data_IF_905954483512
#
_entry.id   IF_905954483512
#
_cell.length_a   1.000
_cell.length_b   1.000
_cell.length_c   1.000
_cell.angle_alpha   90.00
_cell.angle_beta   90.00
_cell.angle_gamma   90.00
#
_symmetry.space_group_name_H-M   'P 1'
#
loop_
_entity.id
_entity.type
_entity.pdbx_description
1 polymer ?
#
# COMPACT_ATOMS: atom_id res chain seq x y z
N UNK A 1 17.66 58.20 -50.42
CA UNK A 1 17.00 58.07 -48.74
C UNK A 1 16.31 57.29 -48.08
N UNK A 2 17.12 56.10 -48.07
CA UNK A 2 16.59 55.20 -47.08
C UNK A 2 16.25 55.26 -45.72
N UNK A 3 15.69 55.26 -44.78
CA UNK A 3 15.59 55.31 -43.18
C UNK A 3 15.56 53.61 -42.69
N UNK A 4 16.62 53.06 -42.63
CA UNK A 4 16.34 51.72 -41.55
C UNK A 4 15.81 52.27 -40.06
N UNK A 5 14.73 51.66 -40.37
CA UNK A 5 13.84 50.85 -38.99
C UNK A 5 14.56 50.07 -37.97
N UNK A 6 15.26 50.50 -36.81
CA UNK A 6 16.19 49.06 -36.02
C UNK A 6 14.61 48.47 -35.15
N UNK A 7 14.16 47.38 -34.90
CA UNK A 7 13.40 46.44 -34.54
C UNK A 7 14.17 46.27 -33.41
N UNK A 8 13.91 46.75 -32.21
CA UNK A 8 14.30 46.45 -30.44
C UNK A 8 13.80 45.06 -30.06
N UNK A 9 14.64 43.68 -30.02
CA UNK A 9 13.66 42.44 -29.29
C UNK A 9 14.30 42.81 -28.05
N UNK A 10 12.74 42.67 -27.40
CA UNK A 10 12.61 42.88 -25.59
C UNK A 10 12.54 41.48 -25.52
N UNK A 11 13.34 40.55 -24.84
CA UNK A 11 13.97 39.65 -24.14
C UNK A 11 12.99 39.76 -23.05
N UNK A 12 12.05 39.22 -23.34
CA UNK A 12 11.27 38.70 -21.54
C UNK A 12 11.31 37.33 -21.14
N UNK A 13 12.51 37.35 -19.81
CA UNK A 13 12.76 36.74 -19.11
C UNK A 13 12.07 36.10 -18.32
N UNK A 14 11.25 35.26 -18.76
CA UNK A 14 10.22 34.34 -18.41
C UNK A 14 11.30 33.42 -16.85
N UNK A 15 10.65 33.96 -15.78
CA UNK A 15 11.27 33.37 -14.58
C UNK A 15 10.42 32.05 -14.07
N UNK A 16 10.61 30.89 -14.68
CA UNK A 16 10.41 29.56 -13.77
C UNK A 16 10.25 29.77 -12.42
N UNK A 17 9.17 30.24 -12.06
CA UNK A 17 8.96 30.11 -10.31
C UNK A 17 8.64 28.66 -10.46
N UNK A 18 9.38 27.69 -9.46
CA UNK A 18 9.36 26.29 -9.19
C UNK A 18 7.52 25.95 -8.94
N UNK A 19 6.87 25.62 -9.51
CA UNK A 19 5.66 24.83 -9.47
C UNK A 19 5.65 24.24 -7.88
N UNK A 20 5.30 24.97 -7.08
CA UNK A 20 4.63 24.64 -5.40
C UNK A 20 3.99 22.92 -5.48
N UNK A 21 4.48 21.88 -5.81
CA UNK A 21 3.57 20.91 -5.97
C UNK A 21 2.41 21.30 -4.26
N UNK A 22 1.61 21.23 -4.70
CA UNK A 22 0.54 21.38 -3.78
C UNK A 22 -0.04 19.88 -3.06
N UNK A 23 0.54 20.05 -1.99
CA UNK A 23 0.12 19.06 -1.28
C UNK A 23 -1.50 18.79 -1.17
N UNK A 24 -1.71 17.71 -0.91
CA UNK A 24 -3.18 17.28 -0.81
C UNK A 24 -4.21 18.46 0.42
N UNK A 25 -3.48 19.28 0.04
CA UNK A 25 -4.23 20.36 1.49
C UNK A 25 -5.44 20.45 1.95
N UNK A 26 -6.30 20.00 1.16
CA UNK A 26 -7.30 20.06 1.07
C UNK A 26 -9.11 19.03 0.41
N UNK A 27 -8.08 17.89 -0.02
CA UNK A 27 -8.82 16.80 -0.46
C UNK A 27 -9.47 16.03 0.98
N UNK A 28 -10.21 15.90 1.42
CA UNK A 28 -10.74 15.02 1.85
C UNK A 28 -10.97 13.54 1.29
N UNK A 29 -9.87 12.65 1.93
CA UNK A 29 -9.44 11.70 1.59
C UNK A 29 -10.43 10.17 2.60
N UNK A 30 -10.93 9.48 2.50
CA UNK A 30 -10.87 8.24 3.41
C UNK A 30 -9.99 7.12 3.20
N UNK A 31 -9.71 6.28 4.46
CA UNK A 31 -8.98 5.23 3.80
C UNK A 31 -9.70 4.27 5.04
N UNK A 32 -9.85 3.17 4.75
CA UNK A 32 -10.56 1.70 4.95
C UNK A 32 -9.36 1.23 5.47
N UNK A 33 -8.89 1.08 6.65
CA UNK A 33 -7.78 0.55 7.82
C UNK A 33 -8.72 -1.07 7.83
N UNK A 34 -8.55 -2.10 7.81
CA UNK A 34 -8.64 -3.02 7.63
C UNK A 34 -8.05 -3.85 8.63
N UNK A 35 -8.27 -5.07 9.68
CA UNK A 35 -7.67 -5.21 10.68
C UNK A 35 -7.86 -6.78 10.96
N UNK A 36 -7.18 -7.78 11.36
CA UNK A 36 -7.19 -9.28 11.77
C UNK A 36 -7.45 -9.34 13.54
N UNK A 37 -8.03 -9.19 14.24
CA UNK A 37 -8.33 -9.14 15.53
C UNK A 37 -7.37 -10.58 16.21
N UNK A 38 -7.45 -10.46 17.24
CA UNK A 38 -6.85 -11.29 18.47
C UNK A 38 -7.92 -12.39 18.19
N UNK A 39 -8.70 -12.14 17.96
CA UNK A 39 -9.98 -13.23 17.88
C UNK A 39 -10.02 -14.16 16.58
N UNK A 40 -9.42 -13.55 15.81
CA UNK A 40 -9.40 -14.03 14.20
C UNK A 40 -10.93 -13.17 13.63
N UNK A 41 -11.18 -12.53 13.84
CA UNK A 41 -12.41 -11.62 13.02
C UNK A 41 -11.92 -10.50 12.29
N UNK A 42 -12.09 -10.00 10.67
CA UNK A 42 -12.17 -9.28 9.97
C UNK A 42 -12.79 -7.85 10.28
N UNK A 43 -11.90 -6.89 10.56
CA UNK A 43 -12.94 -5.66 10.88
C UNK A 43 -12.16 -4.48 9.75
N UNK A 44 -13.29 -3.47 9.73
CA UNK A 44 -12.30 -2.26 8.95
C UNK A 44 -13.20 -1.13 9.57
N UNK A 45 -12.10 -0.06 10.05
CA UNK A 45 -11.92 1.47 10.54
C UNK A 45 -12.11 2.62 9.37
N UNK A 46 -12.81 3.33 9.24
CA UNK A 46 -13.00 4.13 8.84
C UNK A 46 -11.76 5.42 9.29
N UNK A 47 -10.95 5.80 8.76
CA UNK A 47 -10.22 7.03 8.80
C UNK A 47 -10.38 8.12 7.89
N UNK A 48 -11.07 9.41 8.17
CA UNK A 48 -10.82 10.69 7.68
C UNK A 48 -9.87 11.61 7.25
N UNK A 49 -9.00 12.20 6.69
CA UNK A 49 -7.82 12.81 6.44
C UNK A 49 -8.05 14.24 6.67
N UNK A 50 -8.94 14.91 7.93
CA UNK A 50 -9.09 15.99 8.18
C UNK A 50 -7.81 16.22 9.35
N UNK A 51 -7.96 17.71 9.77
CA UNK A 51 -6.84 18.36 10.51
C UNK A 51 -7.70 18.92 11.97
N UNK A 52 -7.53 17.66 13.03
CA UNK A 52 -6.77 16.72 13.34
C UNK A 52 -7.62 15.44 12.46
N UNK A 53 -7.14 14.23 12.10
CA UNK A 53 -7.83 12.95 11.66
C UNK A 53 -9.07 12.77 12.92
N UNK A 54 -10.04 12.14 11.83
CA UNK A 54 -11.51 11.98 11.99
C UNK A 54 -11.42 10.37 12.49
N UNK A 55 -12.24 9.30 13.31
CA UNK A 55 -12.48 8.12 13.28
C UNK A 55 -13.76 8.05 12.90
N UNK A 56 -14.11 7.22 11.36
CA UNK A 56 -15.94 6.85 11.44
C UNK A 56 -16.05 5.81 12.28
N UNK A 57 -17.16 4.91 11.49
CA UNK A 57 -17.30 4.01 11.93
C UNK A 57 -15.92 2.24 12.20
N UNK A 58 -16.36 2.10 12.66
CA UNK A 58 -15.46 0.74 13.16
C UNK A 58 -16.20 -0.64 12.80
N UNK A 59 -16.30 -1.40 11.72
CA UNK A 59 -17.32 -2.17 11.79
C UNK A 59 -16.58 -3.50 11.64
N UNK A 60 -17.55 -4.37 12.34
CA UNK A 60 -17.26 -6.00 11.95
C UNK A 60 -17.59 -6.34 10.67
N UNK A 61 -16.31 -6.52 9.71
CA UNK A 61 -16.76 -7.05 8.63
C UNK A 61 -17.29 -8.49 8.50
N UNK A 62 -16.76 -9.38 8.77
CA UNK A 62 -16.69 -10.85 9.37
C UNK A 62 -15.99 -11.36 10.29
N UNK A 63 -16.91 -12.22 11.18
CA UNK A 63 -16.25 -12.80 12.50
C UNK A 63 -15.72 -13.96 12.62
N UNK A 64 -14.75 -14.45 12.98
CA UNK A 64 -13.65 -16.02 13.19
C UNK A 64 -13.37 -16.14 11.73
N UNK A 65 -13.04 -15.47 10.97
CA UNK A 65 -12.63 -15.45 9.70
C UNK A 65 -11.27 -17.02 10.11
N UNK A 66 -10.43 -16.75 10.97
CA UNK A 66 -9.58 -17.53 11.21
C UNK A 66 -9.52 -17.80 12.71
N UNK A 67 -9.11 -18.92 12.91
CA UNK A 67 -8.49 -18.71 14.76
C UNK A 67 -7.84 -18.20 14.75
N UNK A 68 -8.08 -17.92 16.55
CA UNK A 68 -7.59 -16.58 17.43
C UNK A 68 -5.61 -16.98 16.83
N UNK A 69 -5.42 -15.50 16.81
CA UNK A 69 -3.82 -15.26 17.08
C UNK A 69 -2.86 -16.37 15.61
N UNK A 70 -3.93 -16.69 14.69
CA UNK A 70 -3.15 -17.77 13.63
C UNK A 70 -2.23 -16.77 12.38
N UNK A 71 -3.48 -15.24 12.35
CA UNK A 71 -2.57 -14.19 11.45
C UNK A 71 -1.73 -13.78 11.74
N UNK A 72 -0.48 -13.75 10.67
CA UNK A 72 0.66 -12.99 11.33
C UNK A 72 1.01 -11.78 10.33
N UNK A 73 0.70 -12.13 9.33
CA UNK A 73 0.86 -10.80 7.80
C UNK A 73 -0.57 -11.19 6.99
N UNK A 74 -1.10 -10.17 6.58
CA UNK A 74 -1.83 -9.90 5.28
C UNK A 74 -1.89 -9.07 3.99
N UNK A 75 -2.06 -9.64 3.42
CA UNK A 75 -1.55 -8.45 1.96
C UNK A 75 -3.29 -7.55 2.24
N UNK A 76 -3.18 -6.75 1.14
CA UNK A 76 -4.12 -5.57 0.68
C UNK A 76 -5.26 -7.06 0.56
N UNK A 77 -6.45 -6.64 0.43
CA UNK A 77 -7.68 -7.32 0.85
C UNK A 77 -8.51 -6.35 0.06
N UNK A 78 -9.06 -6.94 -1.00
CA UNK A 78 -10.29 -6.63 -2.01
C UNK A 78 -11.07 -6.75 -2.70
N UNK A 79 -12.04 -6.09 -2.41
CA UNK A 79 -13.86 -6.69 -3.01
C UNK A 79 -13.78 -6.49 -4.21
N UNK A 80 -14.59 -7.73 -4.70
CA UNK A 80 -15.00 -8.20 -6.16
C UNK A 80 -16.15 -8.36 -5.80
N UNK A 81 -17.12 -7.91 -6.90
CA UNK A 81 -18.50 -8.03 -7.17
C UNK A 81 -18.08 -9.53 -8.13
N UNK A 82 -18.98 -10.40 -7.55
CA UNK A 82 -19.33 -11.68 -8.08
C UNK A 82 -20.77 -11.80 -8.33
N UNK A 83 -20.56 -11.47 -10.11
CA UNK A 83 -22.11 -10.94 -10.74
C UNK A 83 -23.13 -12.13 -10.84
N UNK A 84 -22.08 -13.51 -10.95
CA UNK A 84 -23.03 -14.78 -10.96
C UNK A 84 -23.47 -15.11 -9.96
N UNK A 85 -22.97 -14.43 -8.67
CA UNK A 85 -23.26 -15.22 -7.41
C UNK A 85 -24.50 -14.11 -6.80
N UNK A 86 -24.36 -12.52 -6.85
CA UNK A 86 -25.04 -11.42 -6.64
C UNK A 86 -24.54 -10.97 -5.31
N UNK A 87 -23.40 -11.28 -5.15
CA UNK A 87 -22.62 -10.71 -3.54
C UNK A 87 -21.34 -10.82 -4.01
N UNK A 88 -20.54 -9.42 -2.77
CA UNK A 88 -18.71 -9.10 -2.53
C UNK A 88 -18.71 -10.30 -1.95
N UNK A 89 -17.43 -10.61 -3.28
CA UNK A 89 -16.41 -11.26 -1.98
C UNK A 89 -15.22 -10.65 -2.17
N UNK A 90 -14.73 -10.94 -0.29
CA UNK A 90 -13.47 -10.72 -0.09
C UNK A 90 -12.76 -11.17 0.18
N UNK A 91 -11.32 -10.72 -0.62
CA UNK A 91 -10.45 -12.05 -0.90
C UNK A 91 -8.76 -11.38 -0.57
N UNK A 92 -8.05 -12.14 -0.32
CA UNK A 92 -6.48 -11.82 -0.76
C UNK A 92 -5.70 -12.98 0.10
N UNK A 93 -4.23 -12.55 0.28
CA UNK A 93 -3.05 -13.47 0.81
C UNK A 93 -2.78 -13.46 2.33
N UNK A 94 -3.06 -14.51 3.22
CA UNK A 94 -2.53 -14.45 4.79
C UNK A 94 -1.39 -15.45 4.64
N UNK A 95 -0.51 -15.20 5.59
CA UNK A 95 0.59 -16.24 6.30
C UNK A 95 -0.08 -16.14 7.39
N UNK A 96 -0.03 -17.73 7.43
CA UNK A 96 -0.54 -18.51 8.92
C UNK A 96 0.50 -19.60 9.01
N UNK A 97 1.51 -19.40 10.42
CA UNK A 97 2.70 -20.03 10.57
C UNK A 97 3.23 -20.07 9.60
N UNK A 98 3.68 -21.24 8.81
CA UNK A 98 4.76 -21.49 7.79
C UNK A 98 3.98 -21.35 6.35
N UNK A 99 2.91 -20.82 6.12
CA UNK A 99 2.31 -21.58 5.27
C UNK A 99 1.27 -19.94 4.62
N UNK A 100 1.36 -20.03 3.50
CA UNK A 100 0.59 -19.45 2.65
C UNK A 100 -0.86 -19.61 2.64
N UNK A 101 -1.90 -18.90 2.19
CA UNK A 101 -3.32 -19.08 2.37
C UNK A 101 -3.53 -18.23 1.45
N UNK A 102 -4.56 -18.50 0.73
CA UNK A 102 -5.52 -17.45 -0.23
C UNK A 102 -6.34 -17.11 0.31
N UNK A 103 -7.17 -16.29 1.49
CA UNK A 103 -8.18 -16.02 1.88
C UNK A 103 -9.45 -15.69 0.94
N UNK A 104 -10.55 -15.99 0.82
CA UNK A 104 -11.95 -15.89 0.16
C UNK A 104 -13.20 -16.19 1.02
N UNK A 105 -14.26 -15.12 1.33
CA UNK A 105 -15.08 -15.00 1.54
C UNK A 105 -16.33 -13.87 1.25
N UNK A 106 -17.48 -14.18 1.67
CA UNK A 106 -18.58 -13.16 1.10
C UNK A 106 -19.12 -13.21 2.85
N UNK A 107 -19.93 -12.15 2.49
CA UNK A 107 -20.62 -11.40 3.80
C UNK A 107 -22.00 -12.33 4.15
N UNK A 108 -22.81 -13.52 3.51
CA UNK A 108 -23.84 -14.54 3.23
C UNK A 108 -22.85 -15.96 4.18
N UNK A 109 -21.13 -16.01 3.83
CA UNK A 109 -20.55 -16.85 4.39
C UNK A 109 -20.50 -17.37 5.72
N UNK A 110 -20.77 -18.88 5.75
CA UNK A 110 -20.90 -19.64 7.62
C UNK A 110 -19.51 -19.96 8.08
N UNK A 111 -18.94 -19.96 6.94
CA UNK A 111 -17.62 -20.72 7.13
C UNK A 111 -16.64 -19.87 8.14
N UNK A 112 -16.64 -20.40 9.41
CA UNK A 112 -15.53 -20.14 10.79
C UNK A 112 -14.32 -21.14 10.89
N UNK A 113 -13.25 -19.76 10.67
CA UNK A 113 -11.96 -20.65 10.93
C UNK A 113 -11.33 -21.42 9.86
N UNK A 114 -11.91 -21.09 8.66
CA UNK A 114 -11.50 -22.05 7.41
C UNK A 114 -10.72 -20.74 6.79
N UNK A 115 -9.49 -20.44 6.66
CA UNK A 115 -8.80 -19.27 6.35
C UNK A 115 -8.30 -19.81 4.48
N UNK A 116 -9.30 -20.62 3.88
CA UNK A 116 -9.10 -21.19 2.50
C UNK A 116 -8.02 -21.94 2.19
N UNK A 117 -7.75 -22.11 0.52
CA UNK A 117 -6.81 -23.16 0.31
C UNK A 117 -5.60 -22.32 0.82
N UNK A 118 -4.85 -23.82 1.20
CA UNK A 118 -3.09 -23.61 1.37
C UNK A 118 -2.81 -23.27 -0.34
N UNK A 119 -1.91 -22.11 -0.26
CA UNK A 119 -0.97 -21.90 -1.48
C UNK A 119 0.38 -22.41 -1.67
N UNK A 120 0.90 -22.56 -0.49
CA UNK A 120 2.42 -23.24 -0.30
C UNK A 120 2.77 -22.86 1.14
N UNK A 121 4.10 -23.78 1.72
CA UNK A 121 4.86 -23.39 2.63
C UNK A 121 6.01 -23.20 2.27
N UNK A 122 6.71 -22.80 3.45
CA UNK A 122 8.11 -21.86 3.48
C UNK A 122 8.14 -20.71 3.31
N UNK A 123 6.99 -20.01 4.16
CA UNK A 123 6.68 -18.94 4.11
C UNK A 123 7.25 -18.29 6.01
N UNK A 124 7.23 -19.29 6.51
CA UNK A 124 7.80 -18.57 8.01
C UNK A 124 8.65 -17.45 8.29
N UNK A 125 9.45 -17.25 7.44
CA UNK A 125 10.72 -16.62 7.44
C UNK A 125 10.31 -15.01 6.66
N UNK A 126 8.83 -14.75 6.22
CA UNK A 126 8.18 -13.80 5.57
C UNK A 126 7.68 -12.95 6.16
N UNK A 127 8.20 -11.32 6.52
CA UNK A 127 7.85 -10.30 7.32
C UNK A 127 6.43 -9.49 6.85
N UNK A 128 6.77 -9.30 5.84
CA UNK A 128 5.85 -8.11 4.59
C UNK A 128 5.46 -9.35 3.86
N UNK A 129 3.91 -8.94 3.45
CA UNK A 129 3.54 -9.60 2.21
C UNK A 129 2.23 -8.50 1.94
N UNK A 130 2.73 -8.16 0.09
CA UNK A 130 1.47 -7.43 -0.59
C UNK A 130 1.44 -7.30 -1.74
N UNK A 131 -0.05 -7.18 -2.25
CA UNK A 131 -0.36 -7.46 -4.17
C UNK A 131 -0.28 -6.21 -4.40
N UNK A 132 0.17 -6.01 -5.80
CA UNK A 132 -0.41 -5.26 -6.63
C UNK A 132 -0.87 -5.39 -7.78
N UNK A 133 -1.89 -4.71 -8.03
CA UNK A 133 -2.98 -5.51 -9.14
C UNK A 133 -3.37 -4.04 -9.99
N UNK A 134 -2.92 -4.65 -11.47
CA UNK A 134 -3.33 -3.13 -12.04
C UNK A 134 -4.26 -3.21 -12.94
N UNK A 135 -4.84 -2.89 -13.42
CA UNK A 135 -6.28 -2.54 -14.59
C UNK A 135 -5.53 -1.09 -15.28
N UNK A 136 -5.85 -1.74 -16.63
CA UNK A 136 -6.01 -0.32 -17.75
C UNK A 136 -6.82 0.39 -17.29
N UNK A 137 -7.08 1.68 -17.84
CA UNK A 137 -8.69 2.22 -17.60
C UNK A 137 -9.70 1.79 -18.75
N UNK A 138 -9.15 0.99 -19.79
CA UNK A 138 -10.11 0.96 -20.95
C UNK A 138 -9.91 -1.05 -20.91
N UNK A 139 -9.42 -1.59 -20.07
CA UNK A 139 -9.53 -3.39 -19.99
C UNK A 139 -10.39 -3.55 -18.92
N UNK A 140 -11.48 -4.96 -19.31
CA UNK A 140 -12.32 -5.42 -18.72
C UNK A 140 -12.05 -6.42 -17.65
N UNK A 141 -10.26 -6.44 -18.09
CA UNK A 141 -9.62 -7.64 -17.03
C UNK A 141 -8.72 -6.86 -16.35
N UNK A 142 -8.09 -7.69 -15.18
CA UNK A 142 -7.06 -7.22 -14.47
C UNK A 142 -5.98 -7.66 -15.72
N UNK A 143 -5.16 -6.12 -15.74
CA UNK A 143 -3.92 -6.66 -16.73
C UNK A 143 -2.66 -6.98 -15.88
N UNK A 144 -2.29 -6.86 -15.12
CA UNK A 144 -1.16 -7.40 -14.30
C UNK A 144 -1.23 -7.43 -12.99
N UNK A 145 -0.60 -8.77 -12.07
CA UNK A 145 -1.06 -9.32 -10.60
C UNK A 145 0.06 -9.45 -10.86
N UNK A 146 0.43 -8.89 -9.39
CA UNK A 146 1.80 -9.49 -8.57
C UNK A 146 1.83 -9.56 -7.67
N UNK A 147 2.54 -10.45 -6.41
CA UNK A 147 2.66 -10.39 -4.90
C UNK A 147 4.21 -10.72 -4.56
N UNK A 148 4.35 -9.22 -3.72
CA UNK A 148 5.73 -9.36 -3.21
C UNK A 148 5.88 -9.46 -1.79
N UNK A 149 7.06 -10.71 -1.17
CA UNK A 149 6.82 -10.81 -0.07
C UNK A 149 8.99 -10.31 0.53
N UNK A 150 8.65 -9.66 1.71
CA UNK A 150 10.08 -9.13 2.03
C UNK A 150 10.18 -10.65 3.26
N UNK A 151 11.46 -10.85 3.10
CA UNK A 151 12.10 -12.32 4.20
C UNK A 151 13.25 -11.49 5.19
N UNK A 152 12.87 -11.98 6.19
CA UNK A 152 13.68 -11.61 7.68
C UNK A 152 15.12 -11.14 7.25
N UNK A 153 15.69 -12.00 6.46
CA UNK A 153 16.97 -11.98 5.72
C UNK A 153 17.28 -11.00 4.68
N UNK A 154 16.33 -10.28 4.11
CA UNK A 154 16.29 -8.79 3.69
C UNK A 154 16.19 -8.93 1.57
N UNK A 155 15.90 -10.42 1.31
CA UNK A 155 15.66 -10.44 0.15
C UNK A 155 14.26 -10.58 0.11
N UNK A 156 13.90 -9.51 -0.78
CA UNK A 156 12.73 -9.47 -1.40
C UNK A 156 12.47 -10.21 -2.54
N UNK A 157 11.47 -10.60 -2.24
CA UNK A 157 10.24 -11.36 -3.60
C UNK A 157 9.74 -10.74 -4.19
N UNK A 158 9.54 -10.81 -5.67
CA UNK A 158 8.02 -10.50 -6.51
C UNK A 158 7.29 -12.32 -7.20
N UNK A 159 6.10 -11.98 -7.16
CA UNK A 159 5.74 -13.28 -8.14
C UNK A 159 5.02 -12.73 -9.19
N UNK A 160 4.53 -13.92 -10.24
CA UNK A 160 3.45 -13.20 -11.25
C UNK A 160 2.41 -13.94 -10.82
N UNK A 161 1.37 -13.70 -10.36
CA UNK A 161 -0.03 -14.08 -10.54
C UNK A 161 -0.90 -14.40 -12.29
N UNK A 162 -1.29 -14.97 -12.28
CA UNK A 162 -1.70 -15.76 -13.60
C UNK A 162 -3.21 -15.28 -13.46
N UNK A 163 -4.21 -15.12 -14.45
CA UNK A 163 -5.76 -14.89 -14.62
C UNK A 163 -6.37 -15.98 -13.98
N UNK A 164 -5.30 -17.22 -13.98
CA UNK A 164 -5.95 -18.80 -13.09
C UNK A 164 -5.27 -18.83 -11.61
N UNK A 165 -4.92 -17.88 -11.47
CA UNK A 165 -4.45 -17.92 -10.25
C UNK A 165 -2.69 -18.61 -9.68
N UNK A 166 -2.26 -18.72 -10.65
CA UNK A 166 -1.34 -19.95 -10.75
C UNK A 166 0.19 -18.85 -10.91
N UNK A 167 0.90 -18.85 -9.57
CA UNK A 167 2.18 -18.39 -9.29
C UNK A 167 3.56 -18.53 -9.69
N UNK A 168 3.87 -17.86 -10.69
CA UNK A 168 4.79 -18.01 -11.72
C UNK A 168 5.88 -16.61 -11.83
N UNK A 169 6.88 -16.56 -12.53
CA UNK A 169 7.93 -15.91 -12.49
C UNK A 169 8.91 -15.21 -11.62
N UNK A 170 9.01 -16.36 -10.69
CA UNK A 170 9.68 -15.98 -8.85
C UNK A 170 10.78 -15.12 -9.54
N UNK A 171 10.93 -13.62 -9.09
CA UNK A 171 12.48 -12.71 -9.11
C UNK A 171 12.70 -12.58 -7.89
N UNK A 172 13.85 -11.88 -7.53
CA UNK A 172 14.01 -11.92 -6.23
C UNK A 172 15.27 -10.90 -6.36
N UNK A 173 15.24 -9.66 -4.92
CA UNK A 173 16.37 -9.25 -5.07
C UNK A 173 16.55 -8.83 -3.52
N UNK A 174 18.56 -8.70 -2.89
CA UNK A 174 18.98 -9.07 -1.82
C UNK A 174 18.98 -7.53 -1.26
N UNK A 175 19.16 -6.93 -0.20
CA UNK A 175 20.16 -5.78 0.03
C UNK A 175 18.70 -5.03 1.30
N UNK A 176 17.51 -5.78 1.73
CA UNK A 176 16.42 -5.05 2.33
C UNK A 176 16.66 -5.51 3.77
N UNK A 177 17.31 -5.69 4.04
CA UNK A 177 17.35 -6.00 5.58
C UNK A 177 16.94 -5.14 6.77
N UNK A 178 17.34 -4.16 6.99
CA UNK A 178 17.24 -2.68 7.39
C UNK A 178 15.50 -2.54 7.27
N UNK A 179 14.78 -3.08 6.18
CA UNK A 179 13.75 -2.71 6.05
C UNK A 179 12.62 -3.21 7.25
N UNK A 180 12.12 -2.47 7.98
CA UNK A 180 10.90 -2.81 9.31
C UNK A 180 9.77 -2.84 8.73
N UNK A 181 9.24 -2.07 7.60
CA UNK A 181 7.58 -2.41 7.40
C UNK A 181 7.81 -1.66 5.65
N UNK A 182 7.28 -2.44 4.95
CA UNK A 182 7.11 -1.33 3.73
C UNK A 182 5.49 -1.59 3.17
N UNK A 183 4.98 -0.41 2.47
CA UNK A 183 3.30 -0.05 1.58
C UNK A 183 3.34 0.23 0.39
N UNK A 184 2.91 -0.26 -0.55
CA UNK A 184 2.90 0.30 -2.01
C UNK A 184 1.91 1.11 -1.87
N UNK A 185 2.45 2.32 -2.75
CA UNK A 185 2.12 3.83 -2.59
C UNK A 185 2.04 3.36 -4.36
N UNK A 186 2.62 2.82 -5.32
CA UNK A 186 2.00 3.64 -6.74
C UNK A 186 1.77 1.93 -7.51
N UNK A 187 1.30 2.13 -8.04
CA UNK A 187 0.89 -0.03 -9.17
C UNK A 187 0.43 0.84 -10.88
N UNK A 188 1.21 0.73 -11.82
CA UNK A 188 1.65 0.89 -13.05
C UNK A 188 1.11 -0.45 -13.76
N UNK A 189 0.92 -0.15 -15.25
CA UNK A 189 1.54 -1.28 -15.91
C UNK A 189 3.03 -1.47 -16.27
N UNK A 190 4.26 -0.81 -15.58
CA UNK A 190 5.32 -0.72 -16.05
C UNK A 190 6.06 -0.82 -14.88
N UNK A 191 5.35 -0.59 -13.61
CA UNK A 191 6.36 -0.57 -12.44
C UNK A 191 5.36 -0.62 -11.17
N UNK A 192 6.34 -0.92 -9.98
CA UNK A 192 5.48 -0.79 -8.83
C UNK A 192 6.26 0.09 -7.73
N UNK A 193 5.37 0.64 -6.87
CA UNK A 193 6.35 1.68 -6.16
C UNK A 193 6.07 2.03 -4.48
N UNK A 194 6.58 0.88 -3.50
CA UNK A 194 6.86 0.79 -1.97
C UNK A 194 7.76 1.71 -1.50
N UNK A 195 7.19 2.73 -0.43
CA UNK A 195 7.56 3.24 0.89
C UNK A 195 7.67 2.49 1.64
N UNK A 196 8.75 2.15 2.50
CA UNK A 196 9.74 1.72 2.71
C UNK A 196 10.43 2.63 4.41
N UNK A 197 10.13 2.01 5.40
CA UNK A 197 10.95 2.40 7.00
C UNK A 197 11.74 1.56 7.55
N UNK A 198 12.64 1.96 7.75
CA UNK A 198 14.16 1.34 8.50
C UNK A 198 13.88 1.11 10.00
N UNK A 199 14.68 -0.31 10.78
CA UNK A 199 14.64 0.07 12.09
C UNK A 199 15.55 1.42 12.58
N UNK A 200 16.80 1.75 11.67
CA UNK A 200 17.25 3.12 12.03
C UNK A 200 16.31 4.81 11.82
N UNK A 201 15.56 4.14 11.50
CA UNK A 201 14.26 5.76 11.50
C UNK A 201 14.42 6.36 10.07
N UNK A 202 15.06 5.50 8.94
CA UNK A 202 15.40 6.29 7.60
C UNK A 202 13.64 5.80 6.69
N UNK A 203 13.70 6.59 6.18
CA UNK A 203 12.08 6.32 4.95
C UNK A 203 12.87 5.81 4.14
N UNK A 204 12.47 5.28 2.69
CA UNK A 204 13.00 4.82 1.44
C UNK A 204 11.66 5.04 0.48
N UNK A 205 12.03 4.73 -0.55
CA UNK A 205 10.88 4.51 -2.14
C UNK A 205 11.80 3.49 -2.16
N UNK A 206 11.14 2.26 -3.10
CA UNK A 206 11.48 1.08 -3.77
C UNK A 206 10.78 1.00 -4.87
N UNK A 207 11.34 1.48 -6.02
CA UNK A 207 11.23 1.71 -7.17
C UNK A 207 10.91 0.21 -8.13
N UNK A 208 10.24 -0.69 -8.27
CA UNK A 208 10.42 -2.11 -9.06
C UNK A 208 9.80 -2.06 -10.31
N UNK A 209 10.69 -1.64 -11.48
CA UNK A 209 9.99 -2.00 -13.03
C UNK A 209 9.28 -3.51 -13.21
N UNK A 210 8.53 -3.59 -13.83
CA UNK A 210 7.61 -5.10 -13.90
C UNK A 210 8.70 -6.08 -15.04
N UNK A 211 9.76 -5.83 -15.54
CA UNK A 211 10.73 -6.16 -16.58
C UNK A 211 11.19 -7.25 -15.72
N UNK A 212 12.00 -8.01 -16.07
CA UNK A 212 12.96 -8.58 -15.61
C UNK A 212 14.33 -8.92 -16.46
N UNK A 213 15.66 -9.15 -15.27
CA UNK A 213 15.54 -9.15 -13.84
C UNK A 213 14.66 -8.48 -13.73
N UNK A 214 14.51 -8.45 -12.00
CA UNK A 214 14.10 -7.72 -11.12
C UNK A 214 14.71 -7.06 -10.53
N UNK A 215 15.16 -5.05 -10.38
CA UNK A 215 15.80 -4.38 -10.06
C UNK A 215 15.24 -3.32 -9.65
N UNK A 216 14.98 -3.57 -8.01
CA UNK A 216 15.07 -2.29 -7.70
C UNK A 216 15.30 -1.02 -7.81
N UNK A 217 15.10 0.36 -7.66
CA UNK A 217 15.44 1.53 -7.47
C UNK A 217 15.46 1.87 -6.02
N UNK A 218 16.40 2.20 -4.97
CA UNK A 218 15.76 2.75 -4.16
C UNK A 218 16.21 4.37 -3.46
N UNK A 219 15.81 5.05 -3.62
CA UNK A 219 15.68 6.99 -3.14
C UNK A 219 15.18 6.98 -1.50
N UNK A 220 16.33 7.71 -0.71
CA UNK A 220 16.05 8.07 0.09
C UNK A 220 15.00 9.18 0.51
N UNK A 221 14.26 8.90 0.91
CA UNK A 221 12.46 10.48 1.21
C UNK A 221 13.31 10.59 2.29
N UNK A 222 13.45 10.45 4.25
CA UNK A 222 13.77 11.02 4.80
C UNK A 222 15.15 10.14 5.71
N UNK A 223 15.86 10.90 6.37
CA UNK A 223 16.58 10.06 7.08
C UNK A 223 17.07 9.66 8.73
N UNK A 224 15.60 9.95 8.87
CA UNK A 224 15.30 9.65 10.46
C UNK A 224 14.04 10.00 10.77
N UNK A 225 13.80 9.22 12.13
CA UNK A 225 12.44 9.46 13.02
C UNK A 225 10.83 8.62 12.65
N UNK A 226 11.37 7.87 11.65
CA UNK A 226 10.29 6.59 10.98
C UNK A 226 10.08 5.80 11.66
N UNK A 227 11.25 5.21 12.65
CA UNK A 227 11.37 3.59 13.02
C UNK A 227 10.33 3.16 14.10
N UNK A 228 9.63 3.98 14.45
CA UNK A 228 8.11 3.90 15.73
C UNK A 228 7.05 2.69 15.13
N UNK A 229 7.10 3.34 13.39
CA UNK A 229 5.90 2.50 12.58
C UNK A 229 6.29 0.75 12.39
N UNK A 230 5.37 -0.42 13.17
CA UNK A 230 5.86 -1.32 12.35
C UNK A 230 4.91 -2.18 11.77
N UNK A 231 3.44 -1.30 11.52
CA UNK A 231 2.68 -1.32 10.22
C UNK A 231 2.81 0.26 9.51
N UNK A 232 2.54 -0.09 8.13
CA UNK A 232 2.42 0.94 7.16
C UNK A 232 1.24 0.29 6.24
N UNK A 233 0.22 1.38 6.30
CA UNK A 233 -0.86 1.20 5.34
C UNK A 233 -0.97 3.02 4.40
N UNK A 234 -1.36 2.20 2.81
CA UNK A 234 -1.80 3.50 2.01
C UNK A 234 -2.71 3.00 1.37
N UNK A 235 -3.70 4.58 0.98
CA UNK A 235 -4.80 4.55 0.14
C UNK A 235 -4.22 5.91 -1.19
N UNK A 236 -5.02 5.72 -2.37
CA UNK A 236 -4.64 7.05 -3.27
C UNK A 236 -5.56 8.26 -2.54
N UNK A 237 -5.69 9.47 -2.90
CA UNK A 237 -6.06 10.45 -2.51
C UNK A 237 -6.28 11.61 -3.49
N UNK A 238 -7.16 10.79 -4.84
CA UNK A 238 -7.04 11.40 -6.06
C UNK A 238 -5.63 11.36 -6.74
N UNK A 239 -5.65 12.48 -7.14
CA UNK A 239 -4.33 12.46 -8.47
C UNK A 239 -3.19 13.33 -7.51
N UNK A 240 -3.40 13.50 -6.27
CA UNK A 240 -2.41 14.23 -5.41
C UNK A 240 -1.61 13.55 -4.74
N UNK A 241 -1.51 12.20 -4.65
CA UNK A 241 -0.37 11.22 -4.39
C UNK A 241 -1.22 10.13 -3.52
N UNK A 242 -1.11 10.02 -2.15
CA UNK A 242 -1.77 8.80 -0.98
C UNK A 242 -1.56 9.75 0.13
N UNK A 243 -2.56 9.16 0.98
CA UNK A 243 -2.88 8.95 2.43
C UNK A 243 -2.26 7.77 3.02
N UNK A 244 -1.39 8.34 3.80
CA UNK A 244 -0.05 7.25 4.47
C UNK A 244 -1.03 6.65 6.20
N UNK A 245 -1.31 5.81 6.94
CA UNK A 245 -1.00 5.38 7.71
C UNK A 245 0.14 4.69 8.41
N UNK A 246 1.14 5.41 9.03
CA UNK A 246 2.19 4.91 10.37
C UNK A 246 1.36 4.36 12.04
N UNK A 247 1.35 2.67 12.10
CA UNK A 247 1.40 2.31 13.17
C UNK A 247 1.96 1.95 13.99
N UNK A 248 2.08 2.57 15.39
CA UNK A 248 2.96 2.55 16.46
C UNK A 248 2.53 1.17 17.10
N UNK A 249 3.36 -0.10 17.27
CA UNK A 249 2.50 -1.44 17.98
C UNK A 249 2.88 -1.29 19.67
N UNK A 250 4.33 -0.83 20.05
CA UNK A 250 4.61 -0.51 21.09
C UNK A 250 3.80 0.67 21.64
N UNK A 251 2.73 1.75 21.22
CA UNK A 251 1.58 2.22 21.74
C UNK A 251 0.18 1.91 21.67
N UNK A 252 0.00 1.63 20.86
CA UNK A 252 -1.40 1.17 20.44
C UNK A 252 -1.69 2.11 19.70
N UNK A 253 -0.87 3.03 18.91
CA UNK A 253 -1.34 4.66 18.43
C UNK A 253 -0.87 4.25 16.57
N UNK A 254 -1.53 5.53 16.09
CA UNK A 254 -1.54 5.32 14.60
C UNK A 254 -1.30 6.88 13.98
N UNK A 255 -0.77 7.43 13.01
CA UNK A 255 -0.16 8.62 12.90
C UNK A 255 -0.94 8.87 11.01
N UNK A 256 -1.58 9.85 10.66
CA UNK A 256 -1.69 10.08 9.33
C UNK A 256 -0.80 11.21 8.87
N UNK A 257 -0.66 11.07 7.63
CA UNK A 257 -0.15 11.79 6.75
C UNK A 257 -0.64 11.51 5.48
N UNK A 258 -0.38 13.15 4.93
CA UNK A 258 -0.54 12.88 3.37
C UNK A 258 0.94 13.36 2.57
N UNK A 259 0.88 12.41 1.92
CA UNK A 259 2.02 12.20 0.77
C UNK A 259 1.99 12.29 -0.54
N UNK A 260 2.65 13.43 -1.12
CA UNK A 260 2.46 13.74 -2.50
C UNK A 260 3.32 12.93 -3.51
N UNK A 261 3.81 12.97 -4.58
CA UNK A 261 4.31 12.02 -5.61
C UNK A 261 5.73 11.94 -4.81
N UNK A 262 6.06 10.58 -4.76
CA UNK A 262 7.48 10.65 -4.44
C UNK A 262 8.56 10.87 -5.45
N UNK A 263 9.53 11.80 -4.89
CA UNK A 263 10.63 12.09 -5.55
C UNK A 263 11.42 12.37 -4.35
N UNK A 264 12.12 11.02 -4.32
CA UNK A 264 13.37 11.42 -3.14
C UNK A 264 13.13 11.85 -1.86
N UNK A 265 14.48 12.83 -1.54
CA UNK A 265 14.23 14.38 -0.61
C UNK A 265 13.14 15.20 -0.43
N UNK A 266 12.70 15.38 -2.20
CA UNK A 266 11.76 16.35 -2.58
C UNK A 266 10.49 16.04 -1.98
N UNK A 267 10.19 14.79 -1.89
CA UNK A 267 8.75 14.29 -1.62
C UNK A 267 8.30 14.66 -0.26
N UNK A 268 6.84 15.23 -0.57
CA UNK A 268 6.16 16.13 0.48
C UNK A 268 5.38 15.22 1.33
N UNK A 269 5.57 15.36 2.69
CA UNK A 269 4.97 14.68 3.38
C UNK A 269 4.67 15.66 4.72
N UNK A 270 3.09 15.59 5.19
CA UNK A 270 2.34 16.25 5.81
C UNK A 270 2.09 15.33 6.83
N UNK A 271 2.28 15.79 8.07
CA UNK A 271 1.31 14.89 9.36
C UNK A 271 0.53 15.61 9.77
N UNK A 272 -0.83 15.14 9.23
CA UNK A 272 -2.39 15.29 9.87
C UNK A 272 -2.47 14.75 11.08
N UNK A 273 -1.62 14.31 11.92
CA UNK A 273 -1.61 13.97 13.37
C UNK A 273 -1.91 12.83 13.98
N UNK A 274 -2.28 12.92 15.22
CA UNK A 274 -2.54 11.09 16.00
C UNK A 274 -4.18 10.77 15.52
N UNK A 275 -4.48 10.08 15.25
CA UNK A 275 -5.74 9.17 15.23
C UNK A 275 -6.17 9.31 16.28
N UNK A 276 -7.35 9.46 16.36
CA UNK A 276 -8.09 9.55 18.25
C UNK A 276 -8.58 8.26 18.10
N UNK A 277 -8.21 7.27 17.56
CA UNK A 277 -8.12 5.76 18.36
C UNK A 277 -7.32 4.84 18.53
N UNK A 278 -7.32 3.80 19.32
CA UNK A 278 -6.10 2.33 19.55
C UNK A 278 -6.22 1.42 18.51
N UNK A 279 -4.85 0.96 18.43
CA UNK A 279 -4.37 0.15 17.14
C UNK A 279 -3.86 -1.05 18.06
N UNK A 280 -4.69 -2.11 18.63
CA UNK A 280 -3.71 -3.25 19.55
C UNK A 280 -3.50 -4.14 18.30
N UNK A 281 -4.57 -4.26 17.32
CA UNK A 281 -4.06 -5.37 16.55
C UNK A 281 -2.77 -6.18 16.13
N UNK A 282 -2.35 -7.26 15.90
CA UNK A 282 -1.19 -7.48 15.28
C UNK A 282 -1.16 -7.29 13.60
N UNK A 283 -2.14 -7.28 12.71
CA UNK A 283 -2.16 -7.08 11.60
C UNK A 283 -3.18 -6.12 11.11
N UNK A 284 -2.36 -5.39 10.24
CA UNK A 284 -3.46 -4.68 9.83
C UNK A 284 -2.70 -4.58 8.33
N UNK A 285 -4.22 -4.09 7.50
CA UNK A 285 -3.92 -4.21 5.90
C UNK A 285 -4.94 -3.01 5.39
N UNK A 286 -4.75 -2.98 3.73
CA UNK A 286 -5.92 -2.30 3.43
C UNK A 286 -7.30 -2.94 2.65
N UNK A 287 -8.31 -2.26 2.53
CA UNK A 287 -9.28 -2.54 2.45
C UNK A 287 -9.44 -1.52 0.56
N UNK A 288 -10.21 -2.13 -0.42
CA UNK A 288 -9.61 -1.88 -1.61
C UNK A 288 -10.45 -2.64 -3.16
N UNK A 289 -11.36 -1.62 -4.21
CA UNK A 289 -11.65 -2.00 -4.76
C UNK A 289 -10.71 -2.17 -6.07
N UNK A 290 -10.54 -3.38 -6.85
CA UNK A 290 -9.56 -3.94 -7.68
C UNK A 290 -9.35 -2.36 -8.09
N UNK A 291 -10.12 -2.18 -9.01
CA UNK A 291 -10.03 -0.97 -10.09
C UNK A 291 -9.47 0.52 -9.32
N UNK A 292 -9.03 0.67 -8.26
CA UNK A 292 -8.62 1.69 -7.72
C UNK A 292 -7.07 1.68 -7.77
N UNK A 293 -6.28 2.76 -8.58
CA UNK A 293 -5.07 2.66 -8.94
C UNK A 293 -4.41 3.55 -7.26
N UNK A 294 -3.43 3.40 -7.12
CA UNK A 294 -2.42 4.29 -6.73
C UNK A 294 -0.98 4.81 -7.00
N UNK A 295 -0.99 6.12 -6.97
CA UNK A 295 -0.45 7.04 -7.70
C UNK A 295 0.65 7.65 -7.18
N UNK A 296 1.19 7.25 -5.95
CA UNK A 296 2.28 8.35 -5.31
C UNK A 296 3.69 8.12 -5.83
N UNK A 297 3.53 8.21 -6.89
CA UNK A 297 5.18 8.23 -7.68
C UNK A 297 4.97 8.84 -9.13
#
# INVERSE_FOLDING_TARGET
MLKSIGMAAVLVAGSLLPGTAMAAGNAVCGMGLGSVTAGGDHRNQEIDTTVPPTVGVNNLVKAKVYGPGQVRVSTTMTWEADEDAGFIVEGGFVLIGDGLYRTAYSGTSTKTGDPGPRIGSGWGAFTVLEQSQYQGPNDANMTRWNTYGLRSDGTLFRWTISSKGAWQNKASAPGFAAVKSMVLISQTKTYDTFLANTRGGALYTIHIPTSAPMKPVVKQVRSATWQAFETMTAQECGQYGVVLIGIDKDTDSAYLYAVGHANGTATVIQSRGKIPASFPENVYFRWRVPTTPLNGE
#
